data_IF_382246353259
#
_entry.id   IF_382246353259
#
_cell.length_a   1.000
_cell.length_b   1.000
_cell.length_c   1.000
_cell.angle_alpha   90.00
_cell.angle_beta   90.00
_cell.angle_gamma   90.00
#
_symmetry.space_group_name_H-M   'P 1'
#
loop_
_entity.id
_entity.type
_entity.pdbx_description
1 polymer ?
#
# COMPACT_ATOMS: atom_id res chain seq x y z
N UNK A 1 -48.18 -41.18 51.86
CA UNK A 1 -48.17 -41.89 50.35
C UNK A 1 -48.06 -40.85 49.49
N UNK A 2 -46.72 -40.06 49.05
CA UNK A 2 -46.79 -39.00 48.35
C UNK A 2 -46.03 -39.43 47.00
N UNK A 3 -46.64 -39.35 45.83
CA UNK A 3 -46.55 -39.50 44.70
C UNK A 3 -45.02 -38.63 43.97
N UNK A 4 -43.99 -38.30 44.14
CA UNK A 4 -42.99 -37.72 42.61
C UNK A 4 -43.72 -37.99 41.26
N UNK A 5 -43.85 -37.24 40.49
CA UNK A 5 -43.84 -37.37 39.32
C UNK A 5 -42.53 -36.61 39.11
N UNK A 6 -41.85 -37.36 37.95
CA UNK A 6 -40.81 -36.67 37.82
C UNK A 6 -40.96 -35.18 35.89
N UNK A 7 -40.44 -34.48 36.51
CA UNK A 7 -40.47 -33.47 35.22
C UNK A 7 -39.32 -33.60 34.15
N UNK A 8 -40.27 -34.04 32.75
CA UNK A 8 -39.15 -34.06 31.75
C UNK A 8 -39.02 -32.84 31.36
N UNK A 9 -37.55 -32.26 31.48
CA UNK A 9 -37.07 -31.13 30.63
C UNK A 9 -36.45 -31.46 29.45
N UNK A 10 -37.28 -30.67 28.86
CA UNK A 10 -37.19 -30.88 27.15
C UNK A 10 -36.54 -29.64 26.73
N UNK A 11 -34.98 -30.35 26.27
CA UNK A 11 -34.10 -29.38 26.14
C UNK A 11 -34.31 -29.32 24.48
N UNK A 12 -34.84 -27.88 23.74
CA UNK A 12 -34.87 -27.43 22.49
C UNK A 12 -33.78 -26.49 21.98
N UNK A 13 -32.66 -27.45 21.33
CA UNK A 13 -31.17 -27.14 20.59
C UNK A 13 -31.95 -26.38 19.50
N UNK A 14 -32.00 -24.82 19.49
CA UNK A 14 -32.34 -23.99 18.67
C UNK A 14 -30.66 -24.31 17.33
N UNK A 15 -30.84 -24.73 16.75
CA UNK A 15 -30.19 -24.99 15.43
C UNK A 15 -29.66 -23.01 14.70
N UNK A 16 -28.62 -22.60 14.87
CA UNK A 16 -28.74 -21.45 14.47
C UNK A 16 -28.18 -21.30 13.08
N UNK A 17 -29.20 -20.72 11.80
CA UNK A 17 -28.69 -20.88 10.45
C UNK A 17 -27.35 -20.41 10.32
N UNK A 18 -26.31 -21.51 9.90
CA UNK A 18 -25.12 -21.10 9.43
C UNK A 18 -25.50 -20.15 8.13
N UNK A 19 -24.97 -18.76 7.90
CA UNK A 19 -25.49 -18.07 6.92
C UNK A 19 -23.83 -19.10 5.55
N UNK A 20 -24.31 -19.30 5.04
CA UNK A 20 -23.38 -19.61 4.00
C UNK A 20 -23.23 -18.72 3.14
N UNK A 21 -21.21 -18.30 3.15
CA UNK A 21 -20.51 -17.29 2.76
C UNK A 21 -21.26 -17.13 1.22
N UNK A 22 -21.53 -16.50 0.09
CA UNK A 22 -21.04 -16.89 -1.10
C UNK A 22 -20.18 -16.87 -1.83
N UNK A 23 -19.79 -18.29 -2.58
CA UNK A 23 -18.36 -18.13 -2.89
C UNK A 23 -18.31 -17.12 -3.88
N UNK A 24 -16.92 -16.72 -3.48
CA UNK A 24 -15.87 -15.76 -3.95
C UNK A 24 -16.03 -15.78 -5.75
N UNK A 25 -16.82 -15.40 -6.64
CA UNK A 25 -16.05 -15.54 -8.21
C UNK A 25 -14.81 -14.92 -8.54
N UNK A 26 -14.23 -15.54 -9.64
CA UNK A 26 -12.82 -15.71 -9.87
C UNK A 26 -12.85 -15.45 -11.15
N UNK A 27 -12.66 -14.19 -12.19
CA UNK A 27 -12.27 -14.07 -13.50
C UNK A 27 -10.43 -13.78 -13.98
N UNK A 28 -9.88 -14.40 -14.66
CA UNK A 28 -8.72 -14.43 -15.49
C UNK A 28 -8.68 -12.90 -16.53
N UNK A 29 -7.74 -12.09 -16.09
CA UNK A 29 -7.47 -11.33 -17.26
C UNK A 29 -6.37 -11.39 -18.34
N UNK A 30 -6.40 -11.40 -19.38
CA UNK A 30 -5.33 -11.89 -20.68
C UNK A 30 -4.58 -10.62 -20.55
N UNK A 31 -3.38 -10.35 -19.69
CA UNK A 31 -2.44 -9.56 -19.98
C UNK A 31 -0.84 -9.85 -20.40
N UNK A 32 -0.11 -9.15 -21.08
CA UNK A 32 1.06 -9.09 -21.64
C UNK A 32 1.92 -9.09 -20.51
N UNK A 33 3.52 -8.68 -20.81
CA UNK A 33 4.25 -8.11 -20.13
C UNK A 33 4.60 -6.69 -19.47
N UNK A 34 4.26 -6.44 -18.06
CA UNK A 34 4.22 -4.79 -17.72
C UNK A 34 5.49 -4.71 -16.75
N UNK A 35 5.65 -3.56 -16.52
CA UNK A 35 6.49 -3.05 -15.58
C UNK A 35 6.35 -2.01 -14.82
N UNK A 36 4.51 -1.75 -14.88
CA UNK A 36 4.63 -0.67 -14.34
C UNK A 36 2.88 -0.86 -13.72
N UNK A 37 2.40 -0.43 -12.49
CA UNK A 37 1.33 -0.64 -12.56
C UNK A 37 0.53 0.82 -12.12
N UNK A 38 -0.58 0.48 -12.16
CA UNK A 38 -1.05 2.07 -12.06
C UNK A 38 -3.08 1.23 -11.09
N UNK A 39 -3.32 2.11 -10.20
CA UNK A 39 -4.45 1.49 -9.41
C UNK A 39 -5.12 2.84 -9.22
N UNK A 40 -6.30 2.97 -9.82
CA UNK A 40 -7.47 4.07 -9.91
C UNK A 40 -8.39 3.62 -9.25
N UNK A 41 -8.45 4.13 -7.75
CA UNK A 41 -9.72 3.87 -7.00
C UNK A 41 -9.23 2.51 -5.97
N UNK A 42 -10.72 2.12 -5.24
CA UNK A 42 -10.28 1.53 -4.31
C UNK A 42 -9.82 -0.21 -3.74
N UNK A 43 -9.04 -0.08 -5.02
CA UNK A 43 -8.99 -1.98 -5.20
C UNK A 43 -7.62 -2.02 -4.47
N UNK A 44 -7.60 -3.38 -3.70
CA UNK A 44 -6.51 -4.35 -2.99
C UNK A 44 -5.86 -4.64 -4.16
N UNK A 45 -4.61 -4.81 -4.49
CA UNK A 45 -3.66 -5.64 -5.77
C UNK A 45 -2.58 -6.10 -5.14
N UNK A 46 -2.30 -7.44 -4.65
CA UNK A 46 -1.48 -8.26 -4.69
C UNK A 46 -0.76 -8.65 -5.58
N UNK A 47 0.39 -7.87 -5.81
CA UNK A 47 1.67 -8.21 -6.64
C UNK A 47 3.01 -8.82 -5.91
N UNK A 48 3.20 -10.00 -7.71
CA UNK A 48 4.47 -10.68 -7.58
C UNK A 48 5.14 -10.46 -8.69
N UNK A 49 5.81 -10.03 -8.27
CA UNK A 49 7.57 -10.39 -9.45
C UNK A 49 8.35 -11.34 -9.75
N UNK A 50 9.25 -11.79 -10.21
CA UNK A 50 9.71 -12.99 -10.73
C UNK A 50 8.74 -14.21 -11.32
N UNK A 51 8.19 -13.33 -11.62
CA UNK A 51 6.81 -14.53 -12.23
C UNK A 51 6.34 -13.92 -13.52
N UNK A 52 5.83 -14.88 -14.22
CA UNK A 52 5.01 -14.75 -15.68
C UNK A 52 4.23 -13.89 -15.40
N UNK A 53 3.76 -13.13 -16.15
CA UNK A 53 2.82 -12.03 -16.39
C UNK A 53 1.29 -12.93 -16.03
N UNK A 54 0.55 -12.03 -15.12
CA UNK A 54 -0.64 -12.81 -14.94
C UNK A 54 -1.67 -11.65 -14.02
N UNK A 55 -2.96 -11.87 -14.63
CA UNK A 55 -3.82 -10.47 -13.87
C UNK A 55 -5.06 -12.01 -13.55
N UNK A 56 -4.98 -11.85 -11.99
CA UNK A 56 -6.91 -12.39 -11.21
C UNK A 56 -7.29 -11.74 -11.08
N UNK A 57 -8.80 -11.40 -10.76
CA UNK A 57 -9.54 -10.83 -9.31
C UNK A 57 -10.40 -11.61 -8.54
N UNK A 58 -10.98 -11.12 -7.76
CA UNK A 58 -11.39 -12.20 -7.00
C UNK A 58 -12.78 -11.45 -6.56
N UNK A 59 -14.07 -11.83 -6.27
CA UNK A 59 -14.91 -10.91 -5.69
C UNK A 59 -16.88 -11.29 -6.01
N UNK A 60 -17.52 -10.61 -5.80
CA UNK A 60 -18.38 -11.04 -6.25
C UNK A 60 -19.32 -10.93 -7.52
N UNK A 61 -19.48 -11.71 -8.40
CA UNK A 61 -20.08 -11.42 -10.12
C UNK A 61 -20.34 -9.70 -10.17
N UNK A 62 -21.27 -8.59 -9.48
CA UNK A 62 -21.53 -7.91 -9.89
C UNK A 62 -19.88 -6.50 -9.24
N UNK A 63 -19.58 -7.14 -8.55
CA UNK A 63 -18.04 -6.66 -8.35
C UNK A 63 -17.15 -6.36 -9.42
N UNK A 64 -16.79 -7.54 -9.79
CA UNK A 64 -16.12 -8.12 -10.67
C UNK A 64 -16.39 -7.44 -12.07
N UNK A 65 -17.76 -7.23 -12.70
CA UNK A 65 -17.92 -6.20 -13.71
C UNK A 65 -17.92 -5.37 -13.80
N UNK A 66 -17.76 -4.37 -12.46
CA UNK A 66 -17.60 -2.71 -12.47
C UNK A 66 -15.79 -3.07 -12.49
N UNK A 67 -14.87 -4.21 -12.36
CA UNK A 67 -13.62 -3.56 -12.93
C UNK A 67 -12.89 -4.03 -14.06
N UNK A 68 -12.29 -3.41 -14.67
CA UNK A 68 -11.32 -3.02 -15.95
C UNK A 68 -10.26 -2.68 -15.22
N UNK A 69 -9.23 -4.16 -15.83
CA UNK A 69 -7.95 -4.76 -15.34
C UNK A 69 -7.33 -4.75 -17.22
N UNK A 70 -6.29 -3.72 -17.80
CA UNK A 70 -5.93 -3.74 -18.94
C UNK A 70 -4.09 -3.33 -19.01
N UNK A 71 -3.77 -3.59 -19.89
CA UNK A 71 -1.87 -3.48 -20.05
C UNK A 71 -2.47 -2.37 -21.08
N UNK A 72 -1.91 -0.86 -21.35
CA UNK A 72 -1.56 0.15 -21.87
C UNK A 72 -0.19 0.45 -22.21
N UNK A 73 0.59 0.17 -23.33
CA UNK A 73 2.11 0.04 -23.48
C UNK A 73 2.86 -1.02 -22.36
N UNK A 74 3.42 -0.64 -21.07
CA UNK A 74 3.87 -1.44 -20.60
C UNK A 74 3.52 -0.87 -18.94
N UNK A 75 2.12 -0.56 -18.27
CA UNK A 75 1.53 -0.40 -17.68
C UNK A 75 0.37 -1.09 -17.11
N UNK A 76 0.41 -1.76 -16.22
CA UNK A 76 -0.85 -2.13 -15.96
C UNK A 76 -1.93 -1.39 -15.25
N UNK A 77 -2.95 -1.54 -15.62
CA UNK A 77 -4.18 -0.20 -15.11
C UNK A 77 -5.20 -1.11 -14.76
N UNK A 78 -5.57 -0.55 -13.09
CA UNK A 78 -6.71 -1.41 -13.26
C UNK A 78 -7.46 0.25 -12.08
N UNK A 79 -8.61 0.16 -13.10
CA UNK A 79 -9.68 1.49 -12.70
C UNK A 79 -11.31 0.60 -12.79
N UNK A 80 -12.34 1.56 -12.24
CA UNK A 80 -13.65 1.48 -12.79
C UNK A 80 -13.92 1.19 -14.20
N UNK A 81 -14.34 0.22 -14.40
CA UNK A 81 -14.78 0.15 -15.82
C UNK A 81 -16.45 0.42 -16.04
N UNK A 82 -16.59 1.13 -17.33
CA UNK A 82 -17.85 1.77 -17.86
C UNK A 82 -19.21 1.43 -17.33
N UNK A 83 -19.74 0.05 -16.50
CA UNK A 83 -20.83 0.20 -15.91
C UNK A 83 -20.60 -0.13 -14.32
N UNK A 84 -19.65 0.73 -13.78
CA UNK A 84 -18.73 1.02 -12.51
C UNK A 84 -19.87 2.04 -11.87
N UNK A 85 -19.80 3.31 -12.56
CA UNK A 85 -20.08 4.30 -11.84
C UNK A 85 -21.46 4.31 -11.93
N UNK A 86 -22.65 4.36 -10.92
CA UNK A 86 -23.76 4.31 -10.20
C UNK A 86 -24.48 3.35 -9.54
N UNK A 87 -24.09 2.80 -8.53
CA UNK A 87 -25.05 2.02 -7.92
C UNK A 87 -25.50 3.24 -7.01
N UNK A 88 -26.70 2.76 -6.28
CA UNK A 88 -27.68 4.01 -5.39
C UNK A 88 -26.54 3.73 -3.89
N UNK A 89 -26.61 4.84 -2.61
CA UNK A 89 -25.19 4.52 -2.01
C UNK A 89 -26.55 3.69 -0.96
N UNK A 90 -26.12 2.31 -0.93
CA UNK A 90 -26.84 1.30 -0.36
C UNK A 90 -26.27 0.12 -1.00
N UNK A 91 -26.08 -0.02 -2.29
CA UNK A 91 -25.50 -1.78 -3.00
C UNK A 91 -24.27 -1.52 -2.79
N UNK A 92 -23.36 -2.05 -1.03
CA UNK A 92 -22.37 -2.55 -1.70
C UNK A 92 -21.71 -3.58 -2.52
N UNK A 93 -20.81 -3.21 -3.88
CA UNK A 93 -20.50 -4.16 -4.55
C UNK A 93 -19.68 -5.29 -3.72
N UNK A 94 -19.42 -5.13 -2.96
CA UNK A 94 -18.28 -5.72 -1.98
C UNK A 94 -16.67 -5.86 -2.67
N UNK A 95 -15.26 -6.27 -1.42
CA UNK A 95 -14.78 -5.28 -2.05
C UNK A 95 -13.98 -6.96 -2.98
N UNK A 96 -12.92 -6.00 -3.98
CA UNK A 96 -12.25 -7.06 -4.89
C UNK A 96 -10.45 -7.17 -4.72
N UNK A 97 -10.39 -8.19 -4.55
CA UNK A 97 -9.14 -8.48 -4.66
C UNK A 97 -8.20 -8.92 -5.63
N UNK A 98 -6.95 -8.22 -6.39
CA UNK A 98 -6.86 -8.41 -7.20
C UNK A 98 -5.35 -9.01 -7.24
N UNK A 99 -4.85 -10.27 -8.09
CA UNK A 99 -3.63 -10.92 -8.12
C UNK A 99 -2.81 -10.88 -9.50
N UNK A 100 -1.85 -10.38 -9.09
CA UNK A 100 -1.14 -9.81 -10.51
C UNK A 100 0.44 -10.33 -10.65
N UNK A 101 1.37 -11.00 -11.49
CA UNK A 101 2.32 -11.15 -11.77
C UNK A 101 2.92 -10.21 -12.80
N UNK A 102 4.06 -10.15 -12.56
CA UNK A 102 5.10 -9.97 -13.61
C UNK A 102 6.39 -10.24 -12.94
N UNK A 103 7.30 -9.90 -14.27
CA UNK A 103 8.83 -10.09 -14.26
C UNK A 103 9.31 -9.22 -13.33
N UNK A 104 9.49 -7.88 -13.24
CA UNK A 104 9.99 -6.96 -13.06
C UNK A 104 9.12 -5.76 -12.78
N UNK A 105 9.57 -4.95 -11.65
CA UNK A 105 8.33 -3.90 -11.23
C UNK A 105 9.36 -2.54 -11.58
N UNK A 106 9.12 -1.08 -12.07
CA UNK A 106 9.98 -0.21 -12.13
C UNK A 106 9.32 0.98 -11.61
N UNK A 107 7.71 0.86 -11.52
CA UNK A 107 7.32 1.94 -10.73
C UNK A 107 5.64 1.65 -10.58
N UNK A 108 5.47 2.06 -9.24
CA UNK A 108 3.71 1.52 -9.35
C UNK A 108 2.75 3.16 -8.64
N UNK A 109 2.03 3.46 -8.99
CA UNK A 109 1.26 4.16 -8.76
C UNK A 109 -0.30 4.13 -8.50
N UNK A 110 -0.78 4.92 -6.86
CA UNK A 110 -2.39 4.85 -6.37
C UNK A 110 -2.96 6.08 -6.76
N UNK A 111 -3.74 5.94 -6.73
CA UNK A 111 -4.49 7.50 -6.93
C UNK A 111 -6.23 7.12 -6.77
N UNK A 112 -6.51 7.54 -5.15
CA UNK A 112 -7.48 7.52 -4.48
C UNK A 112 -7.40 6.36 -3.33
N UNK A 113 -7.87 5.53 -2.70
CA UNK A 113 -7.83 5.22 -1.67
C UNK A 113 -7.66 3.37 -1.83
N UNK A 114 -6.78 3.55 -2.67
CA UNK A 114 -6.34 1.55 -2.85
C UNK A 114 -5.31 1.82 -2.41
N UNK A 115 -5.10 0.16 -2.49
CA UNK A 115 -4.28 -0.79 -1.35
C UNK A 115 -3.49 -1.64 -2.55
N UNK A 116 -1.91 -1.69 -2.09
CA UNK A 116 -1.22 -2.43 -3.50
C UNK A 116 -0.05 -3.07 -2.57
N UNK A 117 -0.04 -4.07 -2.42
CA UNK A 117 0.68 -5.34 -1.54
C UNK A 117 1.76 -5.89 -3.03
N UNK A 118 3.43 -5.74 -2.63
CA UNK A 118 4.46 -6.23 -3.69
C UNK A 118 5.18 -7.41 -2.30
N UNK A 119 5.18 -8.13 -3.24
CA UNK A 119 6.42 -8.88 -2.39
C UNK A 119 7.76 -8.80 -2.91
N UNK A 120 8.22 -7.92 -3.69
CA UNK A 120 10.01 -7.54 -3.95
C UNK A 120 9.91 -6.36 -5.06
N UNK A 121 10.99 -5.76 -5.12
CA UNK A 121 11.65 -5.09 -6.34
C UNK A 121 12.89 -4.84 -6.09
N UNK A 122 13.52 -5.13 -7.59
CA UNK A 122 14.85 -5.52 -7.53
C UNK A 122 14.88 -4.59 -9.07
N UNK A 123 16.23 -4.26 -9.02
CA UNK A 123 17.00 -3.37 -10.13
C UNK A 123 17.68 -1.76 -9.94
N UNK A 124 18.04 -1.25 -10.90
CA UNK A 124 18.69 0.08 -10.95
C UNK A 124 17.37 0.92 -10.49
N UNK A 125 16.30 0.99 -10.28
CA UNK A 125 15.21 1.93 -9.55
C UNK A 125 14.03 1.53 -9.32
N UNK A 126 13.44 2.16 -8.67
CA UNK A 126 11.44 2.25 -8.15
C UNK A 126 11.42 3.46 -7.91
N UNK A 127 9.89 3.72 -8.33
CA UNK A 127 9.10 4.74 -8.35
C UNK A 127 8.09 3.75 -7.69
N UNK A 128 7.81 4.83 -6.67
CA UNK A 128 5.74 4.64 -6.07
C UNK A 128 5.45 6.13 -5.77
N UNK A 129 4.31 6.23 -6.20
CA UNK A 129 3.71 7.99 -6.33
C UNK A 129 1.58 6.95 -5.65
N UNK A 130 1.63 8.07 -4.10
CA UNK A 130 0.44 7.80 -4.36
C UNK A 130 -0.18 9.27 -3.81
N UNK A 131 -1.59 9.59 -4.20
CA UNK A 131 -2.12 10.51 -4.49
C UNK A 131 -3.64 10.07 -3.99
N UNK A 132 -4.23 10.60 -2.53
CA UNK A 132 -4.90 10.29 -1.85
C UNK A 132 -4.55 9.70 -0.71
N UNK A 133 -5.83 8.77 -0.15
CA UNK A 133 -5.48 8.31 0.77
C UNK A 133 -5.52 6.60 1.09
N UNK A 134 -4.33 5.96 -0.10
CA UNK A 134 -4.27 4.67 -0.54
C UNK A 134 -3.14 4.12 0.40
N UNK A 135 -2.93 2.94 1.04
CA UNK A 135 -1.42 2.23 0.83
C UNK A 135 -1.19 1.61 0.65
N UNK A 136 0.65 1.51 0.75
CA UNK A 136 1.59 0.88 -0.47
C UNK A 136 2.11 -0.11 0.95
N UNK A 137 2.64 -1.71 0.49
CA UNK A 137 3.82 -2.00 1.09
C UNK A 137 4.25 -2.81 0.25
N UNK A 138 5.90 -2.82 0.18
CA UNK A 138 6.68 -3.64 -0.05
C UNK A 138 7.64 -3.97 0.67
N UNK A 139 7.75 -5.33 0.52
CA UNK A 139 8.21 -6.96 1.36
C UNK A 139 9.53 -6.62 1.53
N UNK A 140 10.26 -6.58 0.28
CA UNK A 140 11.83 -6.54 0.12
C UNK A 140 12.09 -5.63 -1.01
N UNK A 141 13.38 -4.76 -0.86
CA UNK A 141 13.45 -3.41 -1.68
C UNK A 141 14.95 -4.12 -1.74
N UNK A 142 15.45 -4.40 -3.12
CA UNK A 142 16.97 -4.05 -3.56
C UNK A 142 17.21 -3.44 -4.61
N UNK A 143 17.22 -2.15 -4.85
CA UNK A 143 17.41 -1.15 -5.61
C UNK A 143 18.47 -0.04 -5.53
N UNK A 144 19.29 0.61 -6.36
CA UNK A 144 19.92 1.23 -6.48
C UNK A 144 19.48 2.84 -6.30
N UNK A 145 18.03 3.15 -6.67
CA UNK A 145 17.40 4.81 -6.43
C UNK A 145 15.99 4.01 -6.02
N UNK A 146 15.79 4.70 -4.46
CA UNK A 146 14.07 4.46 -4.80
C UNK A 146 13.73 6.00 -4.45
N UNK A 147 12.37 6.31 -5.55
CA UNK A 147 11.48 7.55 -5.57
C UNK A 147 10.12 7.35 -4.77
N UNK A 148 10.29 7.92 -3.81
CA UNK A 148 8.71 7.79 -3.20
C UNK A 148 8.01 9.07 -2.90
N UNK A 149 6.65 9.36 -3.54
CA UNK A 149 5.69 9.98 -3.46
C UNK A 149 4.81 9.86 -2.74
N UNK A 150 4.22 10.65 -1.40
CA UNK A 150 3.55 10.63 -1.09
C UNK A 150 2.27 11.83 -0.69
N UNK A 151 1.34 11.74 -1.39
CA UNK A 151 0.24 13.72 -1.22
C UNK A 151 -1.27 12.97 -0.27
N UNK A 152 -1.78 13.84 0.21
CA UNK A 152 -2.82 13.47 0.91
C UNK A 152 -2.87 12.54 2.18
N UNK A 153 -3.46 11.56 2.36
CA UNK A 153 -3.24 10.74 3.82
C UNK A 153 -2.95 9.73 3.37
N UNK A 154 -2.61 8.99 2.72
CA UNK A 154 -1.31 7.58 2.35
C UNK A 154 -0.81 7.30 3.20
N UNK A 155 -0.05 6.18 3.58
CA UNK A 155 0.68 5.33 4.07
C UNK A 155 1.28 4.38 3.11
N UNK A 156 2.79 4.29 2.86
CA UNK A 156 4.01 3.60 2.95
C UNK A 156 4.27 3.15 3.97
N UNK A 157 4.85 1.49 3.31
CA UNK A 157 5.81 1.17 4.25
C UNK A 157 6.76 0.03 3.41
N UNK A 158 8.08 -0.18 3.79
CA UNK A 158 9.27 -0.80 3.21
C UNK A 158 10.00 -1.12 3.90
N UNK A 159 10.47 -2.57 3.46
CA UNK A 159 11.54 -3.08 3.79
C UNK A 159 12.73 -3.35 2.70
N UNK A 160 13.91 -3.80 3.18
CA UNK A 160 14.97 -3.95 2.24
C UNK A 160 16.52 -3.21 2.64
N UNK A 161 16.96 -3.03 0.99
CA UNK A 161 17.97 -2.12 0.71
C UNK A 161 17.52 -0.95 -0.21
N UNK A 162 18.09 0.30 -0.34
CA UNK A 162 18.40 0.90 -1.28
C UNK A 162 19.65 2.12 -1.00
N UNK A 163 20.31 2.14 -2.18
CA UNK A 163 21.53 2.98 -2.67
C UNK A 163 21.07 4.66 -2.27
N UNK A 164 20.16 5.14 -3.20
CA UNK A 164 19.16 6.35 -2.87
C UNK A 164 17.94 6.37 -2.45
N UNK A 165 17.36 7.05 -1.29
CA UNK A 165 15.98 7.32 -1.41
C UNK A 165 15.72 8.76 -1.48
N UNK A 166 14.79 9.34 -2.76
CA UNK A 166 14.36 10.36 -2.36
C UNK A 166 13.08 10.78 -2.26
N UNK A 167 12.55 11.36 -1.31
CA UNK A 167 11.04 11.06 -0.88
C UNK A 167 10.60 12.68 -0.89
N UNK A 168 8.99 12.43 -1.41
CA UNK A 168 8.49 13.95 -0.79
C UNK A 168 7.11 13.33 -0.29
N UNK A 169 7.19 13.51 1.36
CA UNK A 169 5.57 13.63 1.56
C UNK A 169 4.95 14.21 1.96
N UNK A 170 3.67 14.35 1.80
CA UNK A 170 2.77 15.76 1.80
C UNK A 170 1.12 15.41 2.45
N UNK A 171 0.95 16.69 3.46
CA UNK A 171 -0.60 16.15 3.94
C UNK A 171 -0.26 15.50 5.30
N UNK A 172 -1.31 14.54 5.57
CA UNK A 172 -1.85 13.54 7.09
C UNK A 172 -1.03 12.53 6.46
N UNK A 173 0.39 12.40 5.77
CA UNK A 173 0.93 10.97 5.35
C UNK A 173 1.63 9.94 6.43
N UNK A 174 2.11 9.42 6.09
CA UNK A 174 3.25 8.17 6.67
C UNK A 174 4.26 7.46 5.70
N UNK A 175 5.72 7.55 5.76
CA UNK A 175 6.73 6.83 5.42
C UNK A 175 6.88 5.82 6.46
N UNK A 176 6.86 4.96 6.67
CA UNK A 176 7.30 3.84 7.77
C UNK A 176 8.31 3.28 6.67
N UNK A 177 9.78 3.91 6.63
CA UNK A 177 11.11 3.12 6.20
C UNK A 177 11.86 2.44 7.09
N UNK A 178 11.49 2.60 8.46
CA UNK A 178 12.21 1.88 9.52
C UNK A 178 13.14 0.57 9.23
N UNK A 179 12.43 -0.42 8.46
CA UNK A 179 13.04 -1.20 8.03
C UNK A 179 13.87 -1.42 6.70
N UNK A 180 13.98 -0.05 6.09
CA UNK A 180 14.84 -0.07 4.77
C UNK A 180 16.05 0.35 5.02
N UNK A 181 17.27 0.04 4.77
CA UNK A 181 18.68 0.42 5.14
C UNK A 181 18.95 1.18 3.66
N UNK A 182 18.85 2.45 3.72
CA UNK A 182 19.16 3.47 3.07
C UNK A 182 20.35 4.27 3.51
N UNK A 183 21.22 4.17 2.11
CA UNK A 183 23.00 4.47 2.42
C UNK A 183 22.78 6.04 2.12
N UNK A 184 21.92 6.69 1.20
CA UNK A 184 21.92 8.34 1.53
C UNK A 184 20.53 8.68 1.21
N UNK A 185 19.77 9.90 1.41
CA UNK A 185 18.41 10.20 1.48
C UNK A 185 18.31 11.32 1.17
N UNK A 186 17.14 11.72 0.23
CA UNK A 186 16.70 13.24 0.40
C UNK A 186 15.47 13.20 0.48
N UNK A 187 15.09 13.72 1.88
CA UNK A 187 13.64 14.03 2.42
C UNK A 187 12.47 15.23 2.47
N UNK A 188 11.82 15.24 1.85
CA UNK A 188 10.81 16.47 1.48
C UNK A 188 9.53 16.16 2.53
N UNK A 189 9.70 16.96 3.53
CA UNK A 189 8.23 16.40 4.27
C UNK A 189 7.54 17.79 4.46
N UNK A 190 6.04 17.79 4.36
CA UNK A 190 5.11 19.04 4.18
C UNK A 190 3.82 18.73 5.42
N UNK A 191 3.33 19.81 5.91
CA UNK A 191 2.01 19.82 6.58
C UNK A 191 2.41 18.65 7.98
N UNK A 192 1.41 18.02 8.29
CA UNK A 192 1.87 17.07 9.88
C UNK A 192 1.70 15.56 9.12
N UNK A 193 2.93 15.65 8.37
CA UNK A 193 3.52 14.33 7.63
C UNK A 193 4.21 13.58 8.58
N UNK A 194 4.77 12.37 8.52
CA UNK A 194 5.91 11.49 8.91
C UNK A 194 6.57 10.99 8.76
N UNK A 195 7.98 10.84 8.57
CA UNK A 195 8.58 10.25 7.98
C UNK A 195 9.65 9.46 8.62
N UNK A 196 9.87 8.10 8.60
CA UNK A 196 11.01 7.22 9.45
C UNK A 196 12.00 6.77 8.65
N UNK A 197 13.03 6.63 8.56
CA UNK A 197 14.01 6.10 7.56
C UNK A 197 15.57 5.69 8.43
N UNK A 198 15.79 4.45 7.77
CA UNK A 198 16.84 4.10 8.37
C UNK A 198 18.37 4.31 7.45
N UNK A 199 19.17 5.23 8.00
CA UNK A 199 19.81 6.36 7.09
C UNK A 199 21.31 5.96 7.33
N UNK A 200 22.39 5.60 6.56
CA UNK A 200 23.42 5.27 7.27
C UNK A 200 24.64 5.71 6.92
N UNK A 201 24.85 6.91 5.84
CA UNK A 201 25.72 7.53 5.55
C UNK A 201 25.03 9.10 5.40
N UNK A 202 24.73 9.40 4.67
CA UNK A 202 24.17 11.13 4.67
C UNK A 202 22.42 10.99 4.29
N UNK A 203 22.11 12.13 4.73
CA UNK A 203 20.37 13.02 4.84
C UNK A 203 20.52 14.37 4.73
N UNK A 204 19.43 14.69 3.55
CA UNK A 204 19.27 16.31 3.22
C UNK A 204 17.44 16.43 3.77
N UNK A 205 17.24 16.94 4.60
CA UNK A 205 16.04 16.77 4.66
C UNK A 205 16.01 18.35 4.90
N UNK A 206 14.18 18.43 4.12
CA UNK A 206 13.63 19.96 4.32
C UNK A 206 12.89 19.84 4.69
N UNK A 207 12.05 19.91 5.99
CA UNK A 207 11.04 19.81 7.16
C UNK A 207 10.01 20.85 7.43
N UNK A 208 8.79 20.70 6.81
CA UNK A 208 7.58 21.82 6.93
C UNK A 208 6.80 22.32 7.68
N UNK A 209 5.92 22.78 8.30
CA UNK A 209 4.91 22.95 8.79
C UNK A 209 4.71 21.87 10.44
N UNK A 210 4.14 20.93 10.48
CA UNK A 210 3.89 19.54 11.21
C UNK A 210 4.54 18.45 11.43
N UNK A 211 5.39 18.28 10.26
CA UNK A 211 6.02 17.62 9.94
C UNK A 211 7.42 16.88 10.74
N UNK A 212 6.79 15.55 10.73
CA UNK A 212 7.82 14.86 12.08
C UNK A 212 8.99 13.74 10.98
N UNK A 213 10.07 14.05 11.50
CA UNK A 213 10.93 13.14 10.68
C UNK A 213 12.17 12.57 11.20
N UNK A 214 12.17 11.29 11.23
CA UNK A 214 13.06 10.10 12.26
C UNK A 214 14.09 9.38 11.47
N UNK A 215 15.13 10.03 12.03
CA UNK A 215 16.16 9.01 11.17
C UNK A 215 16.82 8.10 11.96
N UNK A 216 16.79 6.81 11.92
CA UNK A 216 17.88 5.48 12.36
C UNK A 216 19.02 5.62 11.58
N UNK A 217 20.63 5.14 12.34
CA UNK A 217 21.49 4.84 11.71
C UNK A 217 22.59 5.75 11.77
N UNK A 218 21.94 7.22 12.56
CA UNK A 218 23.21 8.48 12.22
C UNK A 218 23.77 8.95 11.42
N UNK A 219 23.12 9.23 10.40
CA UNK A 219 23.84 9.63 9.22
C UNK A 219 24.74 11.38 9.82
N UNK A 220 24.54 11.50 8.80
CA UNK A 220 25.68 12.84 8.35
C UNK A 220 23.98 14.26 7.72
N UNK A 221 23.56 14.98 8.44
CA UNK A 221 22.41 15.20 7.94
C UNK A 221 22.63 16.87 7.36
N UNK A 222 22.19 17.64 6.61
CA UNK A 222 21.57 18.94 6.53
C UNK A 222 20.34 18.73 6.51
N UNK A 223 19.54 19.89 7.23
CA UNK A 223 18.15 20.14 7.79
C UNK A 223 17.89 21.32 8.21
N UNK A 224 16.75 21.49 7.27
CA UNK A 224 16.17 22.62 6.73
C UNK A 224 14.77 22.46 7.56
N UNK A 225 14.30 23.04 8.77
CA UNK A 225 13.04 22.96 9.02
C UNK A 225 12.43 24.17 9.76
N UNK A 226 11.38 24.58 9.17
CA UNK A 226 10.48 25.44 9.11
C UNK A 226 9.34 25.20 10.17
N UNK A 227 8.43 26.06 10.52
CA UNK A 227 7.27 25.99 11.36
C UNK A 227 7.92 25.08 12.29
N UNK A 228 6.49 24.20 13.10
CA UNK A 228 6.61 23.40 14.10
C UNK A 228 7.46 22.00 13.72
N UNK A 229 8.12 22.24 12.67
CA UNK A 229 8.57 20.84 12.21
C UNK A 229 10.09 19.88 13.09
N UNK A 230 9.73 18.78 13.19
CA UNK A 230 10.96 18.39 14.06
C UNK A 230 11.82 17.27 13.32
N UNK A 231 13.09 17.37 13.50
CA UNK A 231 14.00 16.23 12.90
C UNK A 231 14.82 15.76 13.67
N UNK A 232 15.24 14.09 13.77
CA UNK A 232 15.42 13.27 15.14
C UNK A 232 16.19 12.56 14.23
N UNK A 233 17.41 11.96 14.99
CA UNK A 233 18.32 10.77 14.50
C UNK A 233 19.63 11.29 13.53
N UNK A 234 20.06 12.49 13.54
CA UNK A 234 21.01 12.56 12.58
C UNK A 234 22.71 12.92 13.71
N UNK A 235 23.72 12.68 13.25
CA UNK A 235 24.96 12.52 13.76
C UNK A 235 24.84 14.07 14.53
N UNK A 236 25.33 14.19 15.65
CA UNK A 236 25.48 15.25 16.72
C UNK A 236 26.65 16.01 15.98
N UNK A 237 26.57 17.39 15.33
CA UNK A 237 27.68 17.99 14.86
C UNK A 237 28.91 18.41 16.05
N UNK A 238 30.25 17.38 15.96
CA UNK A 238 31.66 17.51 16.90
C UNK A 238 32.09 18.85 16.92
N UNK A 239 32.21 19.70 17.11
CA UNK A 239 32.66 20.68 17.51
C UNK A 239 33.96 20.84 17.63
#
# INVERSE_FOLDING_TARGET
>A
MIDRLPILALLVLASLPVAAATPAAQRNYSVNGFDRIRIDGPYKVELRTNVAPYARASGTPASLDGVLIKVEGRTLIVRSGRGGWGGYPGEGRGPVTIEVGTHDLNAAYINGAGALAVDRVKGLGFELSIQGSGIASVGEVDVDQMKVGVSGAGTVRMAGWAGKLSTTVRGTSSLEADRLQVKDAVIGAEGPSTVRAQVTNSAKVDANGLASVELAGNPACIVTAKGSASVTGCKEARY
#
